data_IF_163825616867
#
_entry.id   IF_163825616867
#
_cell.length_a   1.000
_cell.length_b   1.000
_cell.length_c   1.000
_cell.angle_alpha   90.00
_cell.angle_beta   90.00
_cell.angle_gamma   90.00
#
_symmetry.space_group_name_H-M   'P 1'
#
loop_
_entity.id
_entity.type
_entity.pdbx_description
1 polymer ?
#
# COMPACT_ATOMS: atom_id res chain seq x y z
N UNK A 1 -10.80 4.01 -9.70
CA UNK A 1 -10.50 5.58 -9.95
C UNK A 1 -9.88 5.97 -8.52
N UNK A 2 -10.70 6.10 -7.19
CA UNK A 2 -9.70 6.39 -6.20
C UNK A 2 -8.60 5.34 -5.38
N UNK A 3 -8.87 3.93 -6.01
CA UNK A 3 -7.94 2.72 -5.63
C UNK A 3 -6.71 2.87 -6.37
N UNK A 4 -7.05 3.25 -7.52
CA UNK A 4 -6.07 3.81 -8.32
C UNK A 4 -5.02 4.75 -8.38
N UNK A 5 -5.01 5.65 -7.98
CA UNK A 5 -4.63 7.03 -7.28
C UNK A 5 -4.17 6.89 -6.17
N UNK A 6 -4.20 6.17 -4.93
CA UNK A 6 -4.30 5.60 -3.71
C UNK A 6 -2.94 4.71 -3.97
N UNK A 7 -3.21 3.39 -4.63
CA UNK A 7 -1.95 2.42 -5.07
C UNK A 7 -0.59 3.46 -5.56
N UNK A 8 -0.68 4.42 -6.43
CA UNK A 8 0.73 5.30 -6.94
C UNK A 8 0.95 5.89 -5.25
N UNK A 9 0.70 5.86 -4.70
CA UNK A 9 1.28 6.24 -3.60
C UNK A 9 1.59 5.75 -2.81
N UNK A 10 1.40 4.15 -2.90
CA UNK A 10 2.51 3.14 -2.18
C UNK A 10 3.95 2.93 -2.20
N UNK A 11 4.89 3.01 -3.44
CA UNK A 11 5.54 3.38 -3.89
C UNK A 11 5.73 4.42 -3.10
N UNK A 12 7.26 4.94 -3.06
CA UNK A 12 8.59 5.83 -2.65
C UNK A 12 9.28 6.26 -3.94
N UNK A 13 8.38 6.29 -4.99
CA UNK A 13 8.96 6.89 -6.64
C UNK A 13 8.66 7.97 -6.73
N UNK A 14 9.69 8.50 -7.76
CA UNK A 14 9.95 9.57 -8.23
C UNK A 14 9.07 10.00 -8.99
N UNK A 15 8.21 11.13 -9.14
CA UNK A 15 6.79 11.44 -9.72
C UNK A 15 5.42 11.05 -9.11
N UNK A 16 5.53 9.81 -8.22
CA UNK A 16 4.16 10.18 -7.77
C UNK A 16 3.24 11.52 -7.63
N UNK A 17 1.79 11.50 -7.77
CA UNK A 17 1.17 12.75 -7.55
C UNK A 17 1.40 13.21 -6.41
N UNK A 18 1.49 14.09 -5.93
CA UNK A 18 0.90 14.78 -4.29
C UNK A 18 -0.87 14.09 -3.98
N UNK A 19 -0.33 14.26 -2.48
CA UNK A 19 -2.25 14.26 -1.60
C UNK A 19 -2.81 15.56 -2.60
N UNK A 20 -2.11 16.82 -2.53
CA UNK A 20 -3.19 17.73 -3.22
C UNK A 20 -3.32 17.88 -5.00
N UNK A 21 -2.85 17.07 -5.20
CA UNK A 21 -2.86 17.11 -6.86
C UNK A 21 -4.18 15.86 -6.74
N UNK A 22 -3.97 15.15 -6.54
CA UNK A 22 -4.97 13.55 -5.72
C UNK A 22 -6.96 14.08 -5.60
N UNK A 23 -6.34 15.03 -4.67
CA UNK A 23 -7.46 15.65 -3.81
C UNK A 23 -8.25 16.56 -4.64
N UNK A 24 -7.54 17.41 -5.30
CA UNK A 24 -8.15 18.21 -6.44
C UNK A 24 -8.85 17.37 -7.88
N UNK A 25 -8.05 16.29 -8.22
CA UNK A 25 -8.76 15.47 -9.43
C UNK A 25 -9.90 14.48 -9.03
N UNK A 26 -10.27 14.48 -7.33
CA UNK A 26 -10.90 13.82 -7.18
C UNK A 26 -12.14 14.16 -6.64
N UNK A 27 -12.46 15.91 -6.74
CA UNK A 27 -13.10 16.80 -5.81
C UNK A 27 -13.50 16.33 -4.08
N UNK A 28 -12.15 15.82 -3.80
CA UNK A 28 -11.77 15.33 -1.69
C UNK A 28 -11.23 16.81 -1.39
N UNK A 29 -11.13 16.62 -0.19
CA UNK A 29 -9.88 17.48 0.79
C UNK A 29 -8.85 16.71 0.90
N UNK A 30 -7.47 17.38 1.21
CA UNK A 30 -6.22 16.74 1.32
C UNK A 30 -6.24 15.89 2.59
N UNK A 31 -7.36 16.29 3.12
CA UNK A 31 -7.78 15.31 4.73
C UNK A 31 -8.45 13.87 4.21
N UNK A 32 -9.49 14.22 3.65
CA UNK A 32 -9.85 12.96 3.19
C UNK A 32 -9.10 12.22 2.56
N UNK A 33 -8.36 12.53 1.65
CA UNK A 33 -7.30 11.21 0.98
C UNK A 33 -6.18 11.18 1.73
N UNK A 34 -5.89 11.90 2.75
CA UNK A 34 -4.75 11.13 3.91
C UNK A 34 -5.63 10.27 4.56
N UNK A 35 -6.85 9.98 4.94
CA UNK A 35 -7.34 9.30 5.47
C UNK A 35 -8.14 8.12 5.13
N UNK A 36 -8.30 8.35 3.55
CA UNK A 36 -8.34 7.11 3.11
C UNK A 36 -7.15 6.38 2.48
N UNK A 37 -6.04 6.82 2.52
CA UNK A 37 -4.84 6.08 2.23
C UNK A 37 -4.35 5.90 3.13
N UNK A 38 -4.34 6.04 4.81
CA UNK A 38 -4.34 5.25 5.88
C UNK A 38 -4.94 4.00 6.13
N UNK A 39 -6.19 4.15 5.75
CA UNK A 39 -7.52 3.09 5.59
C UNK A 39 -6.85 1.54 4.73
N UNK A 40 -6.70 2.63 3.92
CA UNK A 40 -6.15 1.55 2.06
C UNK A 40 -5.20 0.83 2.57
N UNK A 41 -3.71 1.68 3.42
CA UNK A 41 -2.52 0.74 3.91
C UNK A 41 -2.89 0.01 4.76
N UNK A 42 -3.79 0.10 6.01
CA UNK A 42 -4.19 -1.03 6.92
C UNK A 42 -4.33 -2.05 6.58
N UNK A 43 -5.67 -2.03 5.22
CA UNK A 43 -6.56 -3.52 4.70
C UNK A 43 -5.13 -4.08 4.02
N UNK A 44 -4.59 -3.10 2.68
CA UNK A 44 -3.47 -3.75 2.31
C UNK A 44 -2.53 -4.82 2.52
N UNK A 45 -1.79 -4.11 4.04
CA UNK A 45 -1.07 -5.25 5.00
C UNK A 45 -1.57 -6.16 5.53
N UNK A 46 -3.27 -6.20 5.91
CA UNK A 46 -3.83 -7.39 6.17
C UNK A 46 -3.55 -8.46 5.31
N UNK A 47 -4.06 -8.33 3.85
CA UNK A 47 -4.28 -9.00 2.55
C UNK A 47 -3.28 -9.55 1.92
N UNK A 48 -1.98 -8.79 2.62
CA UNK A 48 -1.02 -9.51 1.81
C UNK A 48 -0.22 -10.13 2.51
N UNK A 49 -0.39 -10.28 4.25
CA UNK A 49 -0.02 -11.13 4.99
C UNK A 49 -1.31 -12.45 4.95
N UNK A 50 -2.30 -12.23 4.42
CA UNK A 50 -3.25 -13.65 4.16
C UNK A 50 -2.82 -13.98 2.98
N UNK A 51 -2.64 -13.04 2.08
CA UNK A 51 -1.85 -14.22 0.51
C UNK A 51 -0.74 -14.52 1.00
N UNK A 52 0.33 -14.12 1.88
CA UNK A 52 1.62 -15.06 2.18
C UNK A 52 1.15 -16.10 3.04
N UNK A 53 0.20 -15.93 3.77
CA UNK A 53 0.14 -17.39 4.96
C UNK A 53 -0.15 -18.18 3.79
N UNK A 54 -0.93 -18.38 2.71
CA UNK A 54 -0.72 -19.40 2.16
C UNK A 54 0.00 -19.83 1.03
N UNK A 55 1.09 -19.45 1.13
CA UNK A 55 2.50 -19.59 -0.04
C UNK A 55 3.63 -20.27 1.50
N UNK A 56 3.91 -19.79 2.74
CA UNK A 56 4.57 -20.43 4.02
C UNK A 56 4.08 -21.36 3.94
N UNK A 57 5.58 -22.50 4.50
CA UNK A 57 5.10 -23.74 4.79
C UNK A 57 4.49 -24.08 6.71
N UNK A 58 4.44 -22.74 6.89
CA UNK A 58 3.95 -22.33 8.57
C UNK A 58 3.89 -21.28 8.94
N UNK A 59 2.81 -21.07 10.17
CA UNK A 59 2.22 -19.56 10.24
C UNK A 59 3.52 -18.60 10.62
N UNK A 60 4.10 -19.10 11.59
CA UNK A 60 5.70 -18.00 12.00
C UNK A 60 6.16 -17.77 10.87
N UNK A 61 5.99 -18.22 9.44
CA UNK A 61 7.48 -17.88 8.67
C UNK A 61 6.91 -16.33 7.95
N UNK A 62 5.37 -16.21 8.28
CA UNK A 62 4.99 -14.51 7.42
C UNK A 62 5.85 -13.44 7.16
N UNK A 63 6.20 -13.61 9.01
CA UNK A 63 7.24 -11.81 8.87
C UNK A 63 8.25 -12.35 8.27
N UNK A 64 9.04 -13.53 8.14
CA UNK A 64 10.22 -13.72 7.71
C UNK A 64 9.90 -14.12 5.79
N UNK A 65 9.28 -14.15 5.02
CA UNK A 65 8.53 -14.19 3.96
C UNK A 65 8.09 -12.77 3.28
N UNK A 66 7.63 -12.11 4.81
CA UNK A 66 7.36 -10.66 4.00
C UNK A 66 8.22 -9.49 3.99
N UNK A 67 9.50 -9.66 4.93
CA UNK A 67 10.94 -9.26 5.07
C UNK A 67 11.25 -9.47 3.61
N UNK A 68 11.22 -10.55 3.52
CA UNK A 68 12.43 -11.04 1.77
C UNK A 68 11.67 -10.75 0.72
N UNK A 69 10.43 -11.00 1.02
CA UNK A 69 9.45 -9.58 -0.26
C UNK A 69 10.12 -8.50 -0.70
N UNK A 70 10.06 -7.81 0.57
CA UNK A 70 10.23 -6.69 0.61
C UNK A 70 11.51 -6.11 0.14
N UNK A 71 12.38 -6.74 0.50
CA UNK A 71 14.02 -6.99 0.30
C UNK A 71 14.48 -7.09 -1.18
N UNK A 72 13.46 -7.88 -1.80
CA UNK A 72 13.56 -8.93 -3.15
C UNK A 72 12.79 -7.45 -4.15
N UNK A 73 12.07 -6.85 -3.87
CA UNK A 73 11.23 -5.15 -4.48
C UNK A 73 11.79 -4.29 -4.69
N UNK A 74 12.76 -4.13 -3.61
CA UNK A 74 13.93 -2.59 -3.22
C UNK A 74 15.08 -2.88 -3.75
N UNK A 75 15.89 -3.99 -4.51
CA UNK A 75 16.44 -4.16 -5.02
C UNK A 75 16.83 -3.95 -6.38
#
# INVERSE_FOLDING_TARGET
ALFDWLKQLLPDEPGAPSRAEIAAHLGMTENAVRQALYRFRHRYQVLLREEISHTVAIASDIEDELRHLIAVLRA
#
